data_IF_801938694263
#
_entry.id   IF_801938694263
#
_cell.length_a   1.000
_cell.length_b   1.000
_cell.length_c   1.000
_cell.angle_alpha   90.00
_cell.angle_beta   90.00
_cell.angle_gamma   90.00
#
_symmetry.space_group_name_H-M   'P 1'
#
loop_
_entity.id
_entity.type
_entity.pdbx_description
1 polymer ?
#
# COMPACT_ATOMS: atom_id res chain seq x y z
N UNK A 1 30.80 3.26 -12.85
CA UNK A 1 29.68 2.62 -12.20
C UNK A 1 29.42 3.44 -11.10
N UNK A 2 27.76 4.29 -11.41
CA UNK A 2 27.46 5.42 -10.91
C UNK A 2 26.65 4.39 -9.67
N UNK A 3 26.55 4.91 -8.53
CA UNK A 3 25.97 4.33 -7.31
C UNK A 3 24.23 4.79 -7.73
N UNK A 4 23.49 3.84 -7.36
CA UNK A 4 21.96 3.83 -7.56
C UNK A 4 21.68 4.98 -6.08
N UNK A 5 21.21 5.68 -6.55
CA UNK A 5 20.84 7.23 -5.66
C UNK A 5 19.79 6.96 -5.19
N UNK A 6 19.53 6.67 -3.43
CA UNK A 6 18.68 6.88 -2.93
C UNK A 6 18.47 8.24 -2.54
N UNK A 7 17.26 8.83 -2.49
CA UNK A 7 16.90 10.39 -1.83
C UNK A 7 15.78 9.95 -0.58
N UNK A 8 16.94 10.42 0.92
CA UNK A 8 15.85 10.55 2.11
C UNK A 8 15.43 11.70 2.26
N UNK A 9 14.24 11.64 2.27
CA UNK A 9 13.78 13.20 3.60
C UNK A 9 13.11 13.22 4.08
N UNK A 10 12.87 14.08 4.92
CA UNK A 10 12.00 13.88 6.36
C UNK A 10 10.78 15.08 5.77
N UNK A 11 9.41 14.86 6.30
CA UNK A 11 8.20 15.02 5.96
C UNK A 11 7.81 15.77 7.13
N UNK A 12 7.39 16.86 7.17
CA UNK A 12 7.25 17.78 7.93
C UNK A 12 5.20 18.17 8.24
N UNK A 13 4.78 18.56 9.09
CA UNK A 13 3.86 19.35 9.15
C UNK A 13 3.22 20.62 10.39
N UNK A 14 4.42 21.54 9.39
CA UNK A 14 4.87 23.22 10.31
C UNK A 14 6.65 22.40 11.20
N UNK A 15 6.22 22.45 12.56
CA UNK A 15 6.95 22.00 13.39
C UNK A 15 7.18 20.59 13.63
N UNK A 16 6.05 19.85 13.21
CA UNK A 16 6.02 18.46 13.99
C UNK A 16 6.50 17.56 12.73
N UNK A 17 7.06 16.36 13.07
CA UNK A 17 7.64 15.41 11.83
C UNK A 17 6.18 14.56 11.51
N UNK A 18 6.02 14.42 10.54
CA UNK A 18 5.09 13.25 10.24
C UNK A 18 5.43 11.62 9.86
N UNK A 19 6.26 11.71 9.08
CA UNK A 19 7.28 10.57 8.33
C UNK A 19 8.62 10.77 7.98
N UNK A 20 9.97 9.54 7.15
CA UNK A 20 10.23 9.88 6.37
C UNK A 20 10.37 9.02 5.16
N UNK A 21 10.62 9.62 4.02
CA UNK A 21 10.23 9.10 2.80
C UNK A 21 11.95 9.21 1.91
N UNK A 22 11.87 7.55 1.62
CA UNK A 22 13.10 7.30 0.87
C UNK A 22 12.76 6.56 -0.54
N UNK A 23 12.91 7.61 -1.59
CA UNK A 23 12.78 7.69 -3.27
C UNK A 23 13.97 7.24 -4.29
N UNK A 24 13.35 5.69 -4.19
CA UNK A 24 14.62 5.25 -5.32
C UNK A 24 14.55 5.03 -6.60
N UNK A 25 15.19 5.98 -7.76
CA UNK A 25 14.93 5.81 -9.50
C UNK A 25 15.81 4.98 -9.74
N UNK A 26 15.03 3.62 -10.19
CA UNK A 26 15.73 2.68 -10.80
C UNK A 26 16.68 2.57 -11.73
N UNK A 27 17.47 2.06 -12.38
CA UNK A 27 18.47 2.20 -13.26
C UNK A 27 17.53 1.08 -14.35
N UNK A 28 17.49 1.38 -16.00
CA UNK A 28 16.72 0.49 -17.05
C UNK A 28 16.93 -1.10 -16.21
N UNK A 29 15.85 -1.37 -15.96
CA UNK A 29 15.07 -2.76 -15.96
C UNK A 29 15.25 -3.01 -14.36
N UNK A 30 15.58 -1.95 -13.46
CA UNK A 30 14.94 -2.17 -11.79
C UNK A 30 13.18 -0.77 -11.62
N UNK A 31 12.56 -1.35 -10.99
CA UNK A 31 11.23 -0.95 -10.37
C UNK A 31 11.73 0.72 -10.06
N UNK A 32 11.08 2.20 -10.14
CA UNK A 32 11.36 2.66 -9.13
C UNK A 32 10.29 2.32 -7.87
N UNK A 33 10.81 3.12 -6.46
CA UNK A 33 10.46 2.63 -5.37
C UNK A 33 10.35 4.35 -4.86
N UNK A 34 8.87 3.73 -3.85
CA UNK A 34 8.74 5.35 -3.04
C UNK A 34 8.40 4.18 -1.56
N UNK A 35 8.99 4.53 -0.80
CA UNK A 35 8.99 3.76 0.82
C UNK A 35 8.73 5.22 2.13
N UNK A 36 7.54 5.18 2.83
CA UNK A 36 7.05 5.79 3.38
C UNK A 36 7.75 4.99 5.12
N UNK A 37 8.14 5.67 5.44
CA UNK A 37 8.92 4.64 6.95
C UNK A 37 8.61 5.87 8.00
N UNK A 38 8.81 5.23 9.59
CA UNK A 38 9.12 6.17 11.02
C UNK A 38 7.78 7.04 10.69
N UNK A 39 6.90 6.61 10.48
CA UNK A 39 5.33 7.16 10.35
C UNK A 39 4.86 7.73 12.03
N UNK A 40 5.03 8.68 12.31
CA UNK A 40 4.12 9.31 13.30
C UNK A 40 2.78 8.71 13.86
N UNK A 41 2.34 8.04 14.68
CA UNK A 41 1.02 7.76 14.65
C UNK A 41 -0.08 8.75 14.89
N UNK A 42 0.49 10.17 15.74
CA UNK A 42 -0.56 11.24 15.96
C UNK A 42 -0.06 12.51 15.15
N UNK A 43 -1.19 12.95 14.34
CA UNK A 43 -0.87 14.04 13.47
C UNK A 43 -1.65 15.53 14.27
N UNK A 44 -0.71 16.57 14.37
CA UNK A 44 -1.26 17.83 15.32
C UNK A 44 -1.17 18.88 14.55
N UNK A 45 -2.89 19.27 14.10
CA UNK A 45 -3.15 19.93 13.28
C UNK A 45 -3.37 21.47 13.94
N UNK A 46 -3.25 22.45 14.23
CA UNK A 46 -3.32 23.35 14.97
C UNK A 46 -3.29 23.43 16.63
N UNK A 47 -4.37 23.09 17.20
CA UNK A 47 -4.40 22.82 18.55
C UNK A 47 -4.86 21.31 18.91
N UNK A 48 -5.42 20.79 17.53
CA UNK A 48 -5.48 19.56 17.52
C UNK A 48 -5.12 18.25 17.60
N UNK A 49 -4.77 17.38 18.51
CA UNK A 49 -4.19 16.21 17.80
C UNK A 49 -5.34 15.33 17.38
N UNK A 50 -4.97 14.18 16.62
CA UNK A 50 -5.56 12.76 15.30
C UNK A 50 -4.91 11.90 15.37
N UNK A 51 -5.24 10.97 14.84
CA UNK A 51 -4.51 9.76 14.39
C UNK A 51 -4.09 9.92 12.89
N UNK A 52 -2.90 9.51 13.07
CA UNK A 52 -2.47 9.61 11.16
C UNK A 52 -3.37 8.38 10.41
N UNK A 53 -3.41 7.05 11.29
CA UNK A 53 -4.17 5.90 10.79
C UNK A 53 -5.08 5.72 10.34
N UNK A 54 -5.88 5.77 9.26
CA UNK A 54 -7.38 5.99 8.92
C UNK A 54 -7.74 6.94 8.91
N UNK A 55 -6.98 8.86 8.50
CA UNK A 55 -7.49 9.64 8.46
C UNK A 55 -7.14 10.20 7.18
N UNK A 56 -8.12 11.34 6.32
CA UNK A 56 -7.94 12.42 5.53
C UNK A 56 -6.22 12.93 5.04
N UNK A 57 -5.80 13.30 6.37
CA UNK A 57 -3.84 13.00 6.16
C UNK A 57 -3.11 11.83 5.43
N UNK A 58 -3.53 10.90 5.89
CA UNK A 58 -2.99 9.37 5.39
C UNK A 58 -3.53 9.28 3.87
N UNK A 59 -5.24 9.29 3.58
CA UNK A 59 -5.59 9.38 2.24
C UNK A 59 -4.88 10.47 1.54
N UNK A 60 -4.49 11.95 1.52
CA UNK A 60 -3.62 12.86 0.98
C UNK A 60 -2.48 12.18 0.66
N UNK A 61 -1.67 11.64 1.62
CA UNK A 61 -0.23 10.97 1.25
C UNK A 61 -0.36 10.15 0.44
N UNK A 62 -1.12 9.20 0.79
CA UNK A 62 -0.97 7.74 -0.01
C UNK A 62 -1.70 8.34 -1.37
N UNK A 63 -2.28 9.12 -1.54
CA UNK A 63 -2.79 9.74 -3.37
C UNK A 63 -1.62 10.72 -3.88
N UNK A 64 -0.97 11.18 -2.80
CA UNK A 64 0.26 12.17 -3.38
C UNK A 64 1.25 11.26 -3.65
N UNK A 65 1.51 10.43 -3.10
CA UNK A 65 2.75 9.38 -3.17
C UNK A 65 2.34 8.47 -4.47
N UNK A 66 1.56 8.11 -4.40
CA UNK A 66 0.97 7.50 -5.56
C UNK A 66 0.91 7.60 -7.42
N UNK A 67 0.44 9.54 -7.21
CA UNK A 67 0.97 9.85 -8.51
C UNK A 67 2.38 10.13 -9.29
N UNK A 68 3.31 9.55 -8.35
CA UNK A 68 4.46 9.64 -8.66
C UNK A 68 4.86 8.37 -8.83
N UNK A 69 4.33 7.67 -9.17
CA UNK A 69 4.85 5.82 -9.64
C UNK A 69 3.71 5.64 -10.53
N UNK A 70 4.43 5.00 -11.51
CA UNK A 70 4.24 4.68 -12.87
C UNK A 70 3.92 3.23 -12.91
N UNK A 71 3.82 2.62 -14.06
CA UNK A 71 3.69 0.76 -14.21
C UNK A 71 4.95 0.73 -13.78
N UNK A 72 4.59 -0.74 -12.92
CA UNK A 72 5.43 -1.59 -12.39
C UNK A 72 6.08 -0.99 -11.24
N UNK A 73 6.02 0.26 -11.19
CA UNK A 73 6.06 1.24 -9.74
C UNK A 73 5.63 0.70 -8.26
N UNK A 74 6.74 0.84 -7.48
CA UNK A 74 6.33 0.11 -5.87
C UNK A 74 6.06 1.26 -4.78
N UNK A 75 5.19 1.02 -3.83
CA UNK A 75 5.05 2.07 -2.76
C UNK A 75 5.45 1.22 -1.83
N UNK A 76 6.52 1.23 -0.84
CA UNK A 76 6.29 0.47 0.44
C UNK A 76 5.77 1.23 1.58
N UNK A 77 4.90 0.72 2.32
CA UNK A 77 4.45 1.75 3.51
C UNK A 77 4.97 1.10 4.81
N UNK A 78 4.83 1.48 5.94
CA UNK A 78 5.43 0.80 7.40
C UNK A 78 4.25 0.71 8.18
N UNK A 79 3.61 -0.16 8.03
CA UNK A 79 2.77 -0.26 8.69
C UNK A 79 3.17 -0.45 10.67
N UNK A 80 4.27 -0.64 10.84
CA UNK A 80 4.38 -1.28 12.47
C UNK A 80 3.50 0.04 13.48
N UNK A 81 3.30 1.04 13.67
CA UNK A 81 2.18 2.03 14.28
C UNK A 81 0.29 2.13 13.99
N UNK A 82 0.47 1.25 12.69
CA UNK A 82 -1.36 0.92 12.15
C UNK A 82 -1.03 -0.51 12.97
N UNK A 83 -1.87 -0.31 14.50
CA UNK A 83 -2.18 -1.45 14.71
C UNK A 83 -3.57 -2.31 14.38
N UNK A 84 -4.31 -1.72 13.04
CA UNK A 84 -5.33 -2.14 12.71
C UNK A 84 -5.22 -3.21 11.19
N UNK A 85 -4.11 -2.69 11.01
CA UNK A 85 -3.53 -3.02 9.46
C UNK A 85 -2.70 -4.62 10.08
N UNK A 86 -1.67 -4.27 11.13
CA UNK A 86 -0.89 -5.15 11.47
C UNK A 86 -2.07 -6.25 12.28
N UNK A 87 -2.96 -6.19 12.60
CA UNK A 87 -4.19 -6.98 13.43
C UNK A 87 -4.90 -7.90 12.51
N UNK A 88 -4.75 -7.45 11.69
CA UNK A 88 -5.80 -8.03 10.21
C UNK A 88 -4.68 -8.71 9.64
N UNK A 89 -2.92 -8.47 8.88
CA UNK A 89 -2.82 -9.41 8.52
C UNK A 89 -2.29 -10.60 9.14
N UNK A 90 -1.82 -10.30 10.53
CA UNK A 90 -1.66 -11.32 11.29
C UNK A 90 -2.73 -12.23 11.71
N UNK A 91 -4.26 -12.07 11.01
CA UNK A 91 -5.32 -13.07 11.81
C UNK A 91 -5.14 -13.75 10.17
N UNK A 92 -4.49 -13.41 9.29
CA UNK A 92 -4.40 -13.63 8.01
C UNK A 92 -5.35 -13.30 6.70
N UNK A 93 -5.77 -11.83 7.11
CA UNK A 93 -6.33 -10.93 6.08
C UNK A 93 -5.68 -10.48 4.96
N UNK A 94 -6.53 -10.83 4.29
CA UNK A 94 -5.42 -11.09 2.29
C UNK A 94 -5.30 -9.38 2.54
N UNK A 95 -3.83 -9.37 2.13
CA UNK A 95 -2.90 -8.53 2.28
C UNK A 95 -4.20 -6.93 1.16
N UNK A 96 -4.51 -7.32 0.26
CA UNK A 96 -5.25 -6.33 -0.53
C UNK A 96 -6.50 -5.69 0.40
N UNK A 97 -7.21 -6.19 1.43
CA UNK A 97 -8.37 -6.67 2.54
C UNK A 97 -7.94 -6.05 3.27
N UNK A 98 -6.80 -5.71 3.74
CA UNK A 98 -6.57 -4.88 4.60
C UNK A 98 -7.09 -3.79 5.02
N UNK A 99 -6.93 -2.71 6.12
CA UNK A 99 -7.19 -1.38 6.15
C UNK A 99 -6.16 -0.42 5.30
N UNK A 100 -5.04 -0.83 5.65
CA UNK A 100 -4.17 -0.35 4.15
C UNK A 100 -4.11 -0.80 2.98
N UNK A 101 -4.22 -1.76 2.64
CA UNK A 101 -3.98 -2.63 1.42
C UNK A 101 -5.45 -2.03 0.56
N UNK A 102 -6.75 -1.68 1.52
CA UNK A 102 -7.98 -1.12 0.65
C UNK A 102 -7.87 0.06 0.17
N UNK A 103 -7.09 0.81 0.94
CA UNK A 103 -6.43 2.38 0.54
C UNK A 103 -6.14 2.31 -0.50
N UNK A 104 -4.94 1.22 -0.53
CA UNK A 104 -4.00 1.02 -1.79
C UNK A 104 -4.28 0.70 -3.11
N UNK A 105 -4.79 -0.72 -3.17
CA UNK A 105 -5.96 -0.83 -3.74
C UNK A 105 -6.62 0.25 -4.62
N UNK A 106 -7.22 1.21 -3.83
CA UNK A 106 -8.38 2.18 -4.45
C UNK A 106 -7.49 2.91 -5.33
N UNK A 107 -6.21 3.27 -5.06
CA UNK A 107 -5.05 4.10 -5.85
C UNK A 107 -4.47 3.46 -7.24
N UNK A 108 -4.80 2.16 -7.46
CA UNK A 108 -4.47 1.33 -8.48
C UNK A 108 -3.54 -0.07 -7.68
N UNK A 109 -2.79 0.22 -7.08
CA UNK A 109 -2.25 -0.96 -6.83
C UNK A 109 -3.08 -2.47 -6.65
N UNK A 110 -2.35 -3.84 -7.43
CA UNK A 110 -3.10 -4.63 -7.57
C UNK A 110 -2.00 -5.76 -7.03
N UNK A 111 -0.35 -6.03 -6.84
CA UNK A 111 0.16 -7.11 -6.39
C UNK A 111 0.67 -5.89 -4.86
N UNK A 112 0.72 -7.22 -3.80
CA UNK A 112 0.53 -7.12 -2.36
C UNK A 112 1.67 -8.20 -1.98
N UNK A 113 2.55 -7.50 -0.88
CA UNK A 113 3.23 -8.42 -0.21
C UNK A 113 3.71 -8.14 1.03
N UNK A 114 3.47 -8.31 1.78
CA UNK A 114 3.24 -8.30 3.65
C UNK A 114 4.80 -8.97 3.90
N UNK A 115 6.00 -8.06 4.60
CA UNK A 115 6.98 -7.85 5.08
C UNK A 115 7.28 -8.18 6.33
N UNK A 116 6.18 -9.34 6.87
CA UNK A 116 6.27 -9.65 8.61
C UNK A 116 7.35 -10.12 8.75
N UNK A 117 8.43 -9.81 9.60
CA UNK A 117 9.60 -10.66 10.26
C UNK A 117 9.20 -10.94 11.87
N UNK A 118 8.80 -12.69 12.00
CA UNK A 118 8.87 -12.80 13.01
C UNK A 118 9.89 -12.90 13.90
N UNK A 119 11.02 -12.90 13.83
CA UNK A 119 12.12 -13.61 14.89
C UNK A 119 12.89 -12.41 14.66
N UNK A 120 13.30 -11.72 15.84
CA UNK A 120 14.26 -10.95 15.87
C UNK A 120 15.42 -10.02 15.75
N UNK A 121 14.84 -9.16 14.81
CA UNK A 121 14.77 -7.73 14.70
C UNK A 121 16.28 -6.93 14.03
N UNK A 122 16.45 -7.70 12.79
CA UNK A 122 17.70 -7.64 12.00
C UNK A 122 17.39 -6.46 10.59
N UNK A 123 16.74 -7.03 10.54
CA UNK A 123 16.07 -5.74 8.79
C UNK A 123 15.07 -5.19 8.91
N UNK A 124 15.08 -3.81 9.02
CA UNK A 124 13.22 -3.47 8.73
C UNK A 124 12.28 -3.78 9.55
N UNK A 125 11.57 -2.68 9.36
CA UNK A 125 10.46 -2.44 10.25
C UNK A 125 9.27 -3.45 9.12
N UNK A 126 7.95 -3.41 9.62
CA UNK A 126 6.82 -4.21 9.13
C UNK A 126 6.46 -3.26 7.73
N UNK A 127 6.37 -3.70 6.57
CA UNK A 127 6.15 -3.02 5.37
C UNK A 127 5.38 -3.82 4.54
N UNK A 128 4.29 -2.96 4.03
CA UNK A 128 3.60 -3.64 3.16
C UNK A 128 3.92 -2.60 1.55
N UNK A 129 4.31 -4.08 0.62
CA UNK A 129 4.37 -3.54 -0.51
C UNK A 129 3.42 -3.34 -1.26
N UNK A 130 2.87 -2.61 -2.50
CA UNK A 130 2.18 -2.76 -3.41
C UNK A 130 2.65 -2.40 -4.15
N UNK A 131 2.33 -2.79 -5.76
CA UNK A 131 2.89 -2.72 -6.92
C UNK A 131 1.75 -1.99 -7.70
N UNK A 132 1.94 -1.05 -8.75
CA UNK A 132 1.12 -0.96 -9.99
C UNK A 132 1.11 -2.00 -10.93
N UNK A 133 0.14 -2.49 -11.67
CA UNK A 133 0.35 -3.27 -12.65
C UNK A 133 1.20 -2.95 -13.72
N UNK A 134 2.29 -3.58 -14.48
CA UNK A 134 2.89 -2.89 -15.32
C UNK A 134 1.98 -3.08 -16.86
N UNK A 135 1.47 -4.32 -17.05
CA UNK A 135 0.27 -3.84 -18.55
C UNK A 135 -1.15 -4.63 -17.80
N UNK A 136 -2.36 -4.92 -18.99
CA UNK A 136 -2.76 -5.66 -18.38
C UNK A 136 -2.89 -7.54 -18.02
N UNK A 137 -1.91 -7.91 -18.94
CA UNK A 137 -1.57 -9.44 -18.76
C UNK A 137 -1.60 -9.77 -16.92
N UNK A 138 -0.54 -8.80 -16.10
CA UNK A 138 -0.56 -8.66 -14.90
C UNK A 138 -1.66 -8.44 -14.00
N UNK A 139 -2.49 -7.23 -14.74
CA UNK A 139 -3.83 -6.73 -14.24
C UNK A 139 -4.28 -8.24 -13.53
N UNK A 140 -4.68 -8.83 -15.05
CA UNK A 140 -5.54 -9.93 -14.98
C UNK A 140 -4.90 -11.01 -13.84
N UNK A 141 -3.84 -11.59 -13.90
CA UNK A 141 -3.40 -12.85 -13.26
C UNK A 141 -2.96 -12.03 -11.87
N UNK A 142 -2.64 -10.73 -11.18
CA UNK A 142 -2.74 -10.38 -10.21
C UNK A 142 -4.34 -10.07 -9.01
N UNK A 143 -5.16 -9.87 -10.38
CA UNK A 143 -6.81 -9.54 -9.70
C UNK A 143 -7.16 -11.41 -9.46
N UNK A 144 -6.54 -12.42 -10.58
CA UNK A 144 -7.44 -13.97 -10.10
C UNK A 144 -6.69 -14.49 -9.02
N UNK A 145 -5.45 -13.91 -8.79
CA UNK A 145 -4.25 -14.37 -8.01
C UNK A 145 -5.49 -14.15 -6.44
N UNK A 146 -5.20 -12.47 -6.13
CA UNK A 146 -6.40 -11.92 -4.91
C UNK A 146 -7.41 -12.07 -4.99
N UNK A 147 -8.24 -12.79 -6.16
CA UNK A 147 -9.56 -13.19 -5.85
C UNK A 147 -9.83 -14.25 -5.38
N UNK A 148 -9.14 -15.32 -5.09
CA UNK A 148 -9.08 -16.51 -4.71
C UNK A 148 -9.16 -16.77 -3.39
N UNK A 149 -7.62 -15.80 -2.89
CA UNK A 149 -7.77 -15.81 -1.33
C UNK A 149 -8.73 -14.81 -0.97
N UNK A 150 -9.31 -13.66 -1.39
CA UNK A 150 -10.84 -13.32 -0.84
C UNK A 150 -11.69 -13.96 -0.78
N UNK A 151 -12.05 -15.02 -1.86
CA UNK A 151 -13.29 -15.90 -1.66
C UNK A 151 -12.62 -17.17 -0.62
N UNK A 152 -11.24 -17.68 -0.53
CA UNK A 152 -11.06 -18.36 0.41
C UNK A 152 -11.05 -17.78 2.04
N UNK A 153 -11.04 -16.74 2.14
CA UNK A 153 -11.16 -15.84 3.21
C UNK A 153 -12.33 -15.76 3.62
N UNK A 154 -13.46 -15.68 2.64
CA UNK A 154 -14.64 -15.07 2.84
C UNK A 154 -15.60 -16.60 3.55
N UNK A 155 -14.74 -17.44 3.23
CA UNK A 155 -15.79 -18.48 3.70
C UNK A 155 -15.32 -19.30 5.37
N UNK A 156 -14.29 -18.60 5.69
CA UNK A 156 -13.77 -18.62 7.10
C UNK A 156 -14.70 -17.68 8.19
N UNK A 157 -14.97 -18.09 9.27
CA UNK A 157 -15.89 -17.70 10.28
C UNK A 157 -14.86 -16.55 10.87
N UNK A 158 -15.14 -15.21 10.33
CA UNK A 158 -14.15 -13.86 10.41
C UNK A 158 -14.52 -12.66 11.03
N UNK A 159 -13.85 -11.47 11.56
CA UNK A 159 -14.71 -10.38 11.44
C UNK A 159 -15.49 -9.56 10.53
N UNK A 160 -16.86 -9.15 10.98
CA UNK A 160 -17.55 -8.63 10.09
C UNK A 160 -16.73 -7.30 9.21
N UNK A 161 -16.02 -6.73 9.57
CA UNK A 161 -15.63 -5.33 9.05
C UNK A 161 -14.71 -6.20 7.68
N UNK A 162 -13.95 -6.87 8.27
CA UNK A 162 -12.37 -7.03 7.10
C UNK A 162 -13.43 -8.17 6.24
N UNK A 163 -14.41 -8.59 6.02
CA UNK A 163 -15.43 -8.97 5.41
C UNK A 163 -16.46 -8.21 4.43
N UNK A 164 -16.53 -7.64 4.98
CA UNK A 164 -17.32 -6.43 4.01
C UNK A 164 -16.19 -5.37 3.19
N UNK A 165 -15.06 -5.35 3.93
CA UNK A 165 -14.06 -4.98 2.69
C UNK A 165 -14.02 -5.73 1.94
N UNK A 166 -13.46 -7.45 2.14
CA UNK A 166 -13.05 -8.52 0.99
C UNK A 166 -14.03 -8.61 -0.12
N UNK A 167 -15.61 -8.45 0.85
CA UNK A 167 -16.50 -7.92 -0.86
C UNK A 167 -16.52 -6.84 -1.64
N UNK A 168 -16.11 -5.95 -1.14
CA UNK A 168 -16.11 -4.53 -1.76
C UNK A 168 -15.12 -4.32 -2.89
N UNK A 169 -13.85 -5.24 -2.16
CA UNK A 169 -12.34 -5.58 -3.16
C UNK A 169 -13.02 -6.16 -4.42
N UNK A 170 -13.42 -7.56 -3.80
CA UNK A 170 -14.27 -8.40 -5.10
C UNK A 170 -15.07 -7.33 -6.09
N UNK A 171 -16.00 -6.88 -5.81
CA UNK A 171 -17.20 -6.12 -6.54
C UNK A 171 -16.47 -5.39 -7.92
N UNK A 172 -15.28 -5.01 -6.77
CA UNK A 172 -14.00 -3.65 -7.38
C UNK A 172 -13.48 -3.90 -8.63
N UNK A 173 -12.97 -5.29 -8.34
CA UNK A 173 -12.01 -6.34 -9.08
C UNK A 173 -12.36 -6.95 -10.48
N UNK A 174 -14.04 -7.54 -10.17
CA UNK A 174 -15.06 -7.93 -11.31
C UNK A 174 -15.44 -6.80 -12.53
N UNK A 175 -15.03 -5.27 -11.87
CA UNK A 175 -15.56 -3.99 -12.96
C UNK A 175 -14.31 -3.76 -13.67
N UNK A 176 -13.07 -4.15 -13.00
CA UNK A 176 -11.49 -3.89 -13.67
C UNK A 176 -10.97 -4.92 -14.33
N UNK A 177 -11.34 -6.16 -14.51
CA UNK A 177 -11.60 -7.31 -14.78
C UNK A 177 -11.74 -7.02 -16.64
N UNK A 178 -12.93 -6.48 -16.53
CA UNK A 178 -14.07 -5.93 -17.45
C UNK A 178 -13.04 -4.74 -18.55
N UNK A 179 -12.46 -3.78 -17.33
CA UNK A 179 -11.95 -2.74 -18.20
C UNK A 179 -10.50 -2.91 -17.44
N UNK A 180 -9.47 -3.50 -17.91
CA UNK A 180 -8.30 -3.54 -17.00
C UNK A 180 -7.50 -2.04 -17.94
N UNK A 181 -7.65 -1.89 -18.81
CA UNK A 181 -6.44 -0.62 -19.24
C UNK A 181 -7.07 0.73 -18.12
N UNK A 182 -8.14 0.76 -17.36
CA UNK A 182 -7.77 2.23 -16.44
C UNK A 182 -6.87 2.06 -15.46
N UNK A 183 -6.73 1.22 -15.27
CA UNK A 183 -5.08 0.77 -13.79
C UNK A 183 -3.73 1.10 -14.59
N UNK A 184 -4.01 1.25 -15.95
CA UNK A 184 -2.79 1.28 -17.00
C UNK A 184 -2.52 3.24 -17.35
N UNK A 185 -3.73 3.75 -17.08
CA UNK A 185 -3.80 5.22 -17.59
C UNK A 185 -2.64 6.36 -16.94
N UNK A 186 -1.98 5.50 -15.72
CA UNK A 186 -1.06 6.73 -14.95
C UNK A 186 0.04 6.13 -15.58
N UNK A 187 0.12 4.62 -16.25
CA UNK A 187 1.36 4.61 -17.34
C UNK A 187 1.73 5.38 -18.62
N UNK A 188 0.74 5.94 -19.22
CA UNK A 188 1.10 7.11 -20.50
C UNK A 188 1.73 7.98 -20.90
N UNK A 189 2.04 8.36 -19.28
CA UNK A 189 2.62 9.57 -19.00
C UNK A 189 4.21 9.70 -19.49
#
# INVERSE_FOLDING_TARGET
MSAMGIIEKRVTAGSYRLMDVAVASGRKGLYNYIELYNIEPEIKLGNSLSDYFDSDVEDGVLTFFSRFLGCGDILHVEYWQDWKTRKELISGTPAIASRLGFKLFGLGFTWFKDWYIAEGGREGSLKLTAEKPLDEEMVRRNLDTAKKELEDYLKEERREETKDRAGKVLVRMAELMREPSVLLTPCQS
#
